data_IF_862373642253
#
_entry.id   IF_862373642253
#
_cell.length_a   1.000
_cell.length_b   1.000
_cell.length_c   1.000
_cell.angle_alpha   90.00
_cell.angle_beta   90.00
_cell.angle_gamma   90.00
#
_symmetry.space_group_name_H-M   'P 1'
#
loop_
_entity.id
_entity.type
_entity.pdbx_description
1 polymer ?
#
# COMPACT_ATOMS: atom_id res chain seq x y z
N UNK A 1 4.67 -38.74 45.77
CA UNK A 1 5.31 -37.28 45.65
C UNK A 1 5.22 -37.27 43.81
N UNK A 2 4.25 -37.60 43.14
CA UNK A 2 4.42 -37.04 41.49
C UNK A 2 3.31 -36.10 40.78
N UNK A 3 2.73 -35.19 41.21
CA UNK A 3 1.67 -34.39 40.81
C UNK A 3 2.72 -32.78 40.55
N UNK A 4 3.96 -32.74 40.82
CA UNK A 4 4.74 -31.21 40.69
C UNK A 4 5.37 -31.05 39.11
N UNK A 5 5.20 -32.19 38.72
CA UNK A 5 6.22 -32.39 37.37
C UNK A 5 4.82 -31.46 35.88
N UNK A 6 3.44 -32.48 36.20
CA UNK A 6 2.48 -32.06 34.80
C UNK A 6 1.73 -30.31 35.12
N UNK A 7 2.25 -29.69 35.86
CA UNK A 7 1.43 -28.08 36.21
C UNK A 7 2.89 -27.38 35.36
N UNK A 8 4.11 -27.57 35.05
CA UNK A 8 4.89 -26.64 34.64
C UNK A 8 4.88 -26.67 33.19
N UNK A 9 4.30 -28.18 32.35
CA UNK A 9 4.33 -27.66 31.01
C UNK A 9 2.41 -27.46 30.41
N UNK A 10 2.29 -27.10 31.67
CA UNK A 10 0.85 -26.13 31.10
C UNK A 10 1.07 -25.18 31.18
N UNK A 11 2.13 -24.11 32.07
CA UNK A 11 2.86 -22.71 31.89
C UNK A 11 3.10 -22.29 30.97
N UNK A 12 3.54 -23.50 30.19
CA UNK A 12 4.87 -23.30 28.69
C UNK A 12 4.39 -23.01 27.69
N UNK A 13 2.55 -23.58 28.00
CA UNK A 13 2.04 -23.37 26.09
C UNK A 13 1.32 -22.71 26.18
N UNK A 14 1.36 -22.11 27.40
CA UNK A 14 0.56 -20.40 27.39
C UNK A 14 1.00 -19.30 27.03
N UNK A 15 2.89 -19.69 27.19
CA UNK A 15 3.70 -18.53 27.26
C UNK A 15 4.13 -18.30 25.46
N UNK A 16 3.42 -19.10 25.10
CA UNK A 16 3.68 -19.16 23.68
C UNK A 16 2.70 -19.16 22.75
N UNK A 17 1.28 -18.64 23.16
CA UNK A 17 0.19 -17.84 22.68
C UNK A 17 0.19 -16.54 22.09
N UNK A 18 1.71 -15.44 22.42
CA UNK A 18 1.50 -13.88 22.11
C UNK A 18 2.59 -13.64 21.59
N UNK A 19 3.03 -14.51 20.34
CA UNK A 19 3.31 -13.91 19.16
C UNK A 19 2.76 -13.44 18.42
N UNK A 20 1.97 -12.20 18.93
CA UNK A 20 1.18 -11.57 18.04
C UNK A 20 2.42 -10.98 16.83
N UNK A 21 2.59 -11.39 15.92
CA UNK A 21 3.12 -11.11 14.79
C UNK A 21 2.99 -9.34 14.55
N UNK A 22 3.28 -8.11 15.24
CA UNK A 22 2.85 -7.07 14.25
C UNK A 22 3.51 -6.61 13.26
N UNK A 23 2.45 -6.95 12.27
CA UNK A 23 2.40 -6.69 10.70
C UNK A 23 3.32 -5.12 11.03
N UNK A 24 4.27 -4.91 10.81
CA UNK A 24 5.17 -3.73 10.36
C UNK A 24 4.49 -3.51 9.58
N UNK A 25 4.38 -2.38 9.34
CA UNK A 25 4.35 -0.95 7.95
C UNK A 25 5.39 -1.75 7.18
N UNK A 26 5.10 -1.64 5.88
CA UNK A 26 6.06 -1.78 5.21
C UNK A 26 6.19 -0.58 4.16
N UNK A 27 5.06 0.57 4.38
CA UNK A 27 4.63 1.85 3.30
C UNK A 27 3.78 2.59 4.34
N UNK A 28 3.81 3.75 4.66
CA UNK A 28 2.92 4.92 5.22
C UNK A 28 3.29 5.88 4.61
N UNK A 29 2.54 6.53 3.16
CA UNK A 29 2.83 7.69 2.26
C UNK A 29 1.59 8.36 2.38
N UNK A 30 1.08 9.75 2.94
CA UNK A 30 0.49 10.76 2.41
C UNK A 30 1.26 11.93 1.66
N UNK A 31 1.93 11.65 0.92
CA UNK A 31 2.61 12.93 -0.10
C UNK A 31 3.14 14.09 0.61
N UNK A 32 3.41 14.04 1.76
CA UNK A 32 3.76 15.15 2.42
C UNK A 32 5.33 15.99 2.12
N UNK A 33 6.15 14.73 1.61
CA UNK A 33 7.51 14.92 1.57
C UNK A 33 7.96 14.32 -0.28
N UNK A 34 8.27 15.12 -0.73
CA UNK A 34 8.95 17.09 -0.81
C UNK A 34 7.92 17.86 -0.33
N UNK A 35 7.81 18.61 0.59
CA UNK A 35 6.86 19.44 0.46
C UNK A 35 7.19 20.25 -0.58
N UNK A 36 6.00 20.90 -1.46
CA UNK A 36 6.34 21.39 -2.94
C UNK A 36 5.89 23.31 -2.57
N UNK A 37 6.42 23.96 -2.95
CA UNK A 37 6.34 24.97 -2.34
C UNK A 37 5.39 25.66 -4.05
N UNK A 38 4.36 25.66 -4.02
CA UNK A 38 3.56 26.25 -5.66
C UNK A 38 3.66 27.19 -6.17
N UNK A 39 4.04 27.82 -7.49
CA UNK A 39 4.22 28.76 -8.26
C UNK A 39 3.11 29.79 -8.16
N UNK A 40 3.55 31.02 -7.61
CA UNK A 40 2.28 31.94 -7.78
C UNK A 40 1.94 32.16 -9.36
N UNK A 41 2.21 31.59 -10.49
CA UNK A 41 1.81 31.54 -11.88
C UNK A 41 1.03 29.84 -11.83
N UNK A 42 1.46 29.31 -11.79
CA UNK A 42 0.68 28.32 -12.07
C UNK A 42 -0.58 27.58 -10.82
N UNK A 43 -0.69 27.87 -9.84
CA UNK A 43 -1.56 28.54 -8.68
C UNK A 43 -1.06 27.32 -7.50
N UNK A 44 -1.79 26.50 -7.33
CA UNK A 44 -1.12 25.45 -5.90
C UNK A 44 -0.77 24.36 -6.26
N UNK A 45 -0.36 23.75 -7.59
CA UNK A 45 0.13 22.48 -8.18
C UNK A 45 1.52 22.49 -8.88
N UNK A 46 2.17 21.76 -8.67
CA UNK A 46 3.66 21.46 -9.48
C UNK A 46 3.48 20.06 -10.41
N UNK A 47 3.60 20.23 -11.60
CA UNK A 47 3.59 19.09 -12.29
C UNK A 47 5.23 18.16 -12.45
N UNK A 48 5.11 17.15 -12.56
CA UNK A 48 6.15 16.18 -13.14
C UNK A 48 6.12 15.17 -14.37
N UNK A 49 7.00 15.21 -14.97
CA UNK A 49 6.69 14.23 -16.07
C UNK A 49 7.63 13.06 -15.87
N UNK A 50 7.30 11.89 -16.94
CA UNK A 50 8.45 10.71 -17.18
C UNK A 50 9.25 11.17 -18.53
N UNK A 51 8.22 11.77 -19.50
CA UNK A 51 9.56 12.30 -20.65
C UNK A 51 10.44 13.65 -20.71
N UNK A 52 10.56 14.45 -19.59
CA UNK A 52 12.08 15.24 -19.63
C UNK A 52 13.25 14.49 -18.83
N UNK A 53 12.43 13.67 -17.91
CA UNK A 53 13.84 13.00 -17.54
C UNK A 53 13.29 11.56 -17.04
N UNK A 54 13.80 10.44 -17.60
CA UNK A 54 13.83 8.95 -17.31
C UNK A 54 14.16 8.91 -15.69
N UNK A 55 13.21 8.60 -14.55
CA UNK A 55 13.87 8.35 -13.40
C UNK A 55 13.27 9.53 -12.80
N UNK A 56 12.57 10.38 -13.19
CA UNK A 56 12.27 11.44 -12.36
C UNK A 56 11.49 10.53 -10.68
N UNK A 57 11.65 10.92 -10.03
CA UNK A 57 10.96 11.24 -8.53
C UNK A 57 9.97 11.93 -8.05
N UNK A 58 8.94 11.80 -7.35
CA UNK A 58 8.47 12.59 -6.65
C UNK A 58 8.61 12.32 -4.99
N UNK A 59 10.06 12.46 -4.36
CA UNK A 59 9.88 11.79 -3.13
C UNK A 59 10.42 10.40 -3.22
N UNK A 60 10.01 9.16 -2.87
CA UNK A 60 10.35 7.43 -3.35
C UNK A 60 9.24 7.22 -4.60
N UNK A 61 8.53 7.87 -4.57
CA UNK A 61 7.96 7.32 -6.14
C UNK A 61 8.38 7.63 -7.31
N UNK A 62 8.63 7.04 -8.20
CA UNK A 62 9.10 6.67 -9.73
C UNK A 62 7.88 7.77 -10.54
N UNK A 63 8.27 8.30 -11.36
CA UNK A 63 7.49 8.86 -12.35
C UNK A 63 7.33 7.64 -13.96
N UNK A 64 6.66 6.58 -13.29
CA UNK A 64 6.96 5.81 -14.85
C UNK A 64 7.08 5.95 -15.84
N UNK A 65 5.06 6.67 -16.06
CA UNK A 65 5.03 6.99 -17.18
C UNK A 65 4.08 8.38 -17.26
N UNK A 66 4.42 8.84 -18.12
CA UNK A 66 2.84 10.38 -18.50
C UNK A 66 3.77 11.65 -17.57
N UNK A 67 2.60 11.99 -16.74
CA UNK A 67 2.69 12.74 -15.61
C UNK A 67 1.53 13.11 -14.32
N UNK A 68 2.45 13.80 -13.60
CA UNK A 68 1.56 13.47 -12.47
C UNK A 68 1.32 15.43 -11.76
N UNK A 69 0.51 15.58 -11.00
CA UNK A 69 0.44 16.90 -10.48
C UNK A 69 0.36 16.67 -9.20
N UNK A 70 1.32 17.08 -7.82
CA UNK A 70 1.22 17.44 -6.45
C UNK A 70 0.84 18.58 -6.12
N UNK A 71 -0.41 19.04 -5.39
CA UNK A 71 -0.85 19.98 -5.04
C UNK A 71 -0.59 19.91 -3.48
N UNK A 72 -1.16 21.92 -3.32
CA UNK A 72 -0.20 21.79 -1.95
C UNK A 72 -1.43 22.52 -1.50
N UNK A 73 -2.37 21.74 -0.68
CA UNK A 73 -4.03 22.59 -0.54
C UNK A 73 -3.75 23.44 0.61
N UNK A 74 -2.77 23.97 1.59
CA UNK A 74 -2.34 25.22 2.15
C UNK A 74 -2.74 26.19 1.77
N UNK A 75 -2.79 25.76 0.72
CA UNK A 75 -2.69 27.48 -0.51
C UNK A 75 -4.15 27.53 -1.10
N UNK A 76 -4.76 26.36 -0.81
CA UNK A 76 -6.18 26.18 -1.38
C UNK A 76 -7.30 27.15 -0.75
N UNK A 77 -8.43 27.49 -1.43
CA UNK A 77 -9.19 28.08 -0.63
C UNK A 77 -10.87 26.85 -1.19
N UNK A 78 -10.36 26.23 -1.71
CA UNK A 78 -11.63 25.21 -2.07
C UNK A 78 -11.81 24.50 -1.18
N UNK A 79 -12.96 23.68 -0.89
CA UNK A 79 -13.65 22.17 -0.20
C UNK A 79 -12.89 20.80 -0.19
N UNK A 80 -11.93 20.97 -1.61
CA UNK A 80 -11.13 20.20 -1.56
C UNK A 80 -9.69 20.24 -1.23
N UNK A 81 -9.45 19.60 0.07
CA UNK A 81 -8.55 19.06 0.50
C UNK A 81 -8.02 18.06 0.58
N UNK A 82 -6.69 17.86 0.72
CA UNK A 82 -5.64 16.67 0.69
C UNK A 82 -6.43 15.81 1.92
N UNK A 83 -6.37 14.58 1.83
CA UNK A 83 -7.06 13.63 2.66
C UNK A 83 -6.38 13.55 4.60
N UNK A 84 -5.02 13.34 4.27
CA UNK A 84 -3.85 13.84 4.94
C UNK A 84 -2.93 14.69 4.85
N UNK A 85 -2.93 15.51 5.79
CA UNK A 85 -1.79 16.26 5.80
C UNK A 85 -2.42 17.88 4.96
N UNK A 86 -1.36 18.14 3.96
CA UNK A 86 -1.36 19.24 2.61
C UNK A 86 -1.32 18.95 1.54
N UNK A 87 -0.68 17.63 1.27
CA UNK A 87 -0.71 17.63 -0.51
C UNK A 87 -1.06 16.34 -0.85
N UNK A 88 -1.51 16.14 -1.90
CA UNK A 88 -1.76 14.92 -2.30
C UNK A 88 -1.56 15.23 -4.01
N UNK A 89 -1.36 13.67 -4.44
CA UNK A 89 -1.15 13.69 -6.21
C UNK A 89 -2.60 13.42 -6.70
N UNK A 90 -2.59 14.13 -7.85
CA UNK A 90 -3.31 13.58 -9.10
C UNK A 90 -3.01 13.29 -10.59
N UNK A 91 -3.09 11.92 -10.34
CA UNK A 91 -2.52 10.88 -11.36
C UNK A 91 -2.23 11.47 -12.81
N UNK A 92 -2.97 11.76 -12.84
CA UNK A 92 -3.14 12.85 -14.39
C UNK A 92 -2.89 13.89 -14.35
N UNK A 93 -1.58 14.65 -14.47
CA UNK A 93 -1.16 16.03 -14.86
C UNK A 93 -1.42 16.43 -15.55
N UNK A 94 -0.81 16.42 -17.38
CA UNK A 94 -1.21 16.40 -18.56
C UNK A 94 -1.47 15.72 -19.49
N UNK A 95 -1.15 14.69 -19.08
CA UNK A 95 -1.22 13.11 -19.86
C UNK A 95 -1.81 11.84 -18.26
N UNK A 96 -2.52 10.93 -19.16
CA UNK A 96 -2.44 9.92 -17.99
C UNK A 96 -1.18 9.32 -17.63
N UNK A 97 -0.95 9.57 -15.69
CA UNK A 97 0.27 9.28 -15.25
C UNK A 97 0.21 7.77 -14.87
N UNK A 98 1.28 7.31 -14.69
CA UNK A 98 1.88 6.02 -13.55
C UNK A 98 3.05 6.65 -13.13
N UNK A 99 2.83 6.40 -11.33
CA UNK A 99 3.90 5.79 -10.50
C UNK A 99 3.94 4.96 -10.11
N UNK A 100 5.40 4.35 -9.31
CA UNK A 100 5.79 3.53 -8.79
C UNK A 100 6.42 3.35 -7.64
N UNK A 101 6.74 2.54 -6.88
CA UNK A 101 7.65 2.58 -5.71
C UNK A 101 8.26 0.86 -5.60
N UNK A 102 9.46 0.78 -5.22
CA UNK A 102 9.74 -0.76 -4.54
C UNK A 102 9.88 -1.10 -3.38
N UNK A 103 9.32 -1.87 -2.88
CA UNK A 103 8.62 -2.51 -1.56
C UNK A 103 9.12 -4.07 -1.33
N UNK A 104 10.15 -4.03 -0.15
CA UNK A 104 10.44 -5.02 0.15
C UNK A 104 9.15 -6.12 1.11
N UNK A 105 9.54 -7.21 0.03
CA UNK A 105 8.38 -8.41 0.48
C UNK A 105 8.77 -9.93 0.93
N UNK A 106 8.12 -10.32 1.30
CA UNK A 106 8.32 -11.44 1.97
C UNK A 106 7.48 -12.64 0.39
N UNK A 107 8.67 -13.52 0.20
CA UNK A 107 7.34 -14.63 -0.68
C UNK A 107 6.56 -15.04 -0.02
N UNK A 108 5.16 -15.14 -0.73
CA UNK A 108 4.24 -16.18 -0.77
C UNK A 108 3.24 -15.10 0.74
N UNK A 109 3.75 -14.01 1.02
CA UNK A 109 3.33 -13.12 2.05
C UNK A 109 2.10 -12.15 1.20
N UNK A 110 0.52 -12.24 1.68
CA UNK A 110 -0.78 -11.55 1.25
C UNK A 110 0.03 -10.40 2.17
N UNK A 111 -0.17 -9.03 1.49
CA UNK A 111 -0.23 -7.82 1.78
C UNK A 111 -1.87 -7.05 1.00
N UNK A 112 -1.55 -6.22 2.11
CA UNK A 112 -3.26 -5.16 1.97
C UNK A 112 -2.52 -3.73 2.16
N UNK A 113 -3.01 -3.15 0.64
CA UNK A 113 -2.68 -2.19 0.30
C UNK A 113 -4.05 -1.19 0.52
N UNK A 114 -3.76 -0.24 1.51
CA UNK A 114 -5.02 0.63 2.12
C UNK A 114 -4.76 2.62 0.99
N UNK A 115 -5.68 2.73 0.74
CA UNK A 115 -5.68 4.35 -0.27
C UNK A 115 -7.14 5.21 -0.20
N UNK A 116 -6.53 6.29 -0.43
CA UNK A 116 -7.69 6.93 -0.50
C UNK A 116 -7.95 7.86 -2.16
N UNK A 117 -8.58 7.52 -2.62
CA UNK A 117 -9.35 8.27 -4.22
C UNK A 117 -10.02 9.17 -4.31
N UNK A 118 -10.39 10.37 -4.87
CA UNK A 118 -10.99 11.52 -5.13
C UNK A 118 -11.03 11.47 -6.54
N UNK A 119 -12.61 11.78 -6.94
CA UNK A 119 -13.33 12.27 -8.52
C UNK A 119 -13.54 11.11 -8.81
N UNK A 120 -14.73 11.36 -9.68
CA UNK A 120 -15.42 9.96 -10.70
C UNK A 120 -14.08 9.83 -11.75
N UNK A 121 -13.12 9.43 -11.36
CA UNK A 121 -12.07 9.07 -12.18
C UNK A 121 -11.27 7.86 -12.40
N UNK A 122 -11.09 6.54 -13.16
CA UNK A 122 -10.36 5.88 -12.12
C UNK A 122 -9.20 5.64 -11.76
N UNK A 123 -8.81 4.75 -10.55
CA UNK A 123 -8.00 4.45 -10.36
C UNK A 123 -7.21 3.01 -10.33
N UNK A 124 -5.56 2.58 -11.38
CA UNK A 124 -5.84 1.55 -11.16
C UNK A 124 -4.17 0.95 -10.19
N UNK A 125 -4.50 0.62 -9.12
CA UNK A 125 -3.65 -0.22 -8.57
C UNK A 125 -3.04 -1.39 -9.23
N UNK A 126 -1.56 -2.01 -9.06
CA UNK A 126 -1.36 -3.11 -9.59
C UNK A 126 0.22 -3.08 -8.72
N UNK A 127 0.52 -4.65 -9.24
CA UNK A 127 1.69 -4.05 -8.81
C UNK A 127 2.50 -5.50 -9.98
N UNK A 128 4.07 -5.64 -10.07
CA UNK A 128 5.01 -6.23 -10.80
C UNK A 128 6.25 -6.71 -10.04
N UNK A 129 6.76 -7.39 -10.74
CA UNK A 129 8.27 -7.79 -10.42
C UNK A 129 9.51 -6.11 -10.64
N UNK A 130 9.27 -5.74 -11.51
CA UNK A 130 10.36 -4.52 -11.99
C UNK A 130 8.86 -3.53 -12.97
N UNK A 131 9.89 -1.81 -12.41
CA UNK A 131 9.54 -0.90 -13.01
C UNK A 131 8.59 -0.85 -14.13
N UNK A 132 9.10 -1.79 -14.91
CA UNK A 132 8.89 -1.56 -16.47
C UNK A 132 7.91 -2.83 -16.98
N UNK A 133 8.02 -4.05 -16.23
CA UNK A 133 6.71 -4.65 -16.43
C UNK A 133 5.14 -4.38 -16.02
N UNK A 134 4.60 -5.30 -17.20
CA UNK A 134 2.69 -5.26 -16.54
C UNK A 134 2.82 -5.92 -15.36
N UNK A 135 1.26 -5.05 -15.26
CA UNK A 135 0.88 -5.80 -13.57
C UNK A 135 0.69 -7.43 -13.82
N UNK A 136 0.94 -8.03 -12.84
CA UNK A 136 0.80 -9.20 -12.41
C UNK A 136 -0.49 -9.64 -12.07
N UNK A 137 -1.35 -8.88 -11.28
CA UNK A 137 -2.15 -8.08 -10.52
C UNK A 137 -2.60 -6.75 -10.45
N UNK A 138 -3.51 -6.58 -10.88
CA UNK A 138 -4.58 -5.07 -10.45
C UNK A 138 -5.70 -5.20 -9.98
N UNK A 139 -6.25 -3.66 -9.59
CA UNK A 139 -7.33 -3.79 -9.36
C UNK A 139 -7.92 -2.21 -9.39
N UNK A 140 -8.75 -1.96 -10.67
CA UNK A 140 -9.05 -0.63 -10.72
C UNK A 140 -10.36 -0.15 -9.97
N UNK A 141 -10.28 1.28 -9.56
CA UNK A 141 -11.44 1.85 -8.80
C UNK A 141 -11.92 3.15 -8.87
N UNK A 142 -13.12 3.39 -8.81
CA UNK A 142 -13.65 4.93 -8.90
C UNK A 142 -13.94 5.57 -7.11
N UNK A 143 -13.81 6.81 -7.05
CA UNK A 143 -14.65 7.32 -5.80
C UNK A 143 -15.96 7.58 -6.46
N UNK A 144 -16.46 7.63 -7.88
CA UNK A 144 -17.56 7.79 -7.96
C UNK A 144 -18.34 9.24 -7.56
N UNK A 145 -17.32 10.12 -7.73
CA UNK A 145 -18.00 11.50 -7.11
C UNK A 145 -16.95 12.87 -6.30
N UNK A 146 -17.53 14.19 -6.07
CA UNK A 146 -16.58 14.56 -5.35
C UNK A 146 -16.51 14.35 -3.84
N UNK A 147 -15.40 12.92 -3.51
CA UNK A 147 -15.19 12.67 -2.14
C UNK A 147 -14.60 11.92 -1.84
N UNK A 148 -13.39 12.11 -1.01
CA UNK A 148 -12.66 10.97 -0.49
C UNK A 148 -13.09 9.44 -0.34
N UNK A 149 -12.68 8.53 -1.31
CA UNK A 149 -13.32 7.18 -0.97
C UNK A 149 -12.25 6.53 -0.58
N UNK A 150 -11.98 5.39 0.56
CA UNK A 150 -11.17 4.56 0.83
C UNK A 150 -11.47 3.14 -0.30
N UNK A 151 -9.84 2.82 -0.81
CA UNK A 151 -10.08 1.73 -1.42
C UNK A 151 -8.97 0.49 -0.72
N UNK A 152 -9.71 -0.79 -0.42
CA UNK A 152 -8.48 -1.89 -0.28
C UNK A 152 -8.71 -2.57 -1.26
N UNK A 153 -6.83 -3.45 -1.47
CA UNK A 153 -6.71 -4.29 -2.01
C UNK A 153 -5.86 -5.41 -1.71
N UNK A 154 -5.94 -6.56 -2.15
CA UNK A 154 -4.92 -7.59 -1.21
C UNK A 154 -3.89 -7.91 -2.63
N UNK A 155 -2.79 -8.36 -1.87
CA UNK A 155 -2.12 -9.21 -3.37
C UNK A 155 -0.85 -10.01 -2.63
N UNK A 156 -0.66 -11.29 -3.39
CA UNK A 156 0.46 -12.00 -2.68
C UNK A 156 1.54 -11.70 -3.38
N UNK A 157 2.84 -11.57 -2.62
CA UNK A 157 4.10 -11.50 -3.03
C UNK A 157 4.91 -12.24 -3.96
N UNK A 158 5.56 -12.53 -4.90
CA UNK A 158 6.44 -13.55 -5.77
C UNK A 158 7.53 -13.52 -5.46
N UNK A 159 7.76 -12.32 -4.53
CA UNK A 159 9.63 -11.96 -4.57
C UNK A 159 9.87 -11.36 -3.54
N UNK A 160 11.31 -11.14 -3.47
CA UNK A 160 11.89 -10.78 -2.00
C UNK A 160 11.61 -9.09 -2.29
N UNK A 161 11.27 -8.42 -3.77
CA UNK A 161 10.84 -7.20 -3.67
C UNK A 161 9.85 -7.06 -4.83
N UNK A 162 8.81 -6.22 -4.62
CA UNK A 162 7.97 -5.84 -5.49
C UNK A 162 7.38 -4.47 -5.63
N UNK A 163 7.27 -4.39 -7.08
CA UNK A 163 6.80 -2.64 -7.36
C UNK A 163 5.43 -2.62 -6.95
N UNK A 164 4.94 -1.59 -6.48
CA UNK A 164 3.84 -1.27 -6.32
C UNK A 164 3.34 0.12 -7.11
N UNK A 165 2.21 -0.10 -8.62
CA UNK A 165 2.18 0.81 -9.03
C UNK A 165 0.50 1.41 -8.42
N UNK A 166 0.27 2.79 -9.01
CA UNK A 166 -1.04 3.38 -9.33
C UNK A 166 -0.57 3.95 -10.67
N UNK A 167 -1.91 3.77 -11.23
CA UNK A 167 -2.42 4.27 -12.80
C UNK A 167 -3.12 5.20 -12.97
N UNK A 168 -3.64 6.78 -13.77
CA UNK A 168 -4.75 7.03 -13.02
C UNK A 168 -5.46 6.35 -14.86
N UNK A 169 -6.48 7.33 -14.98
CA UNK A 169 -7.39 7.00 -16.00
C UNK A 169 -7.05 7.56 -17.31
N UNK A 170 -6.74 6.02 -18.27
CA UNK A 170 -6.54 6.40 -19.77
C UNK A 170 -7.41 7.52 -20.61
N UNK A 171 -8.77 7.59 -20.18
CA UNK A 171 -9.64 8.29 -20.96
C UNK A 171 -9.10 9.78 -20.54
N UNK A 172 -8.55 10.28 -19.31
CA UNK A 172 -8.61 11.74 -18.89
C UNK A 172 -7.47 12.33 -18.99
N UNK A 173 -7.81 12.85 -19.78
CA UNK A 173 -6.36 13.75 -20.21
C UNK A 173 -5.45 14.92 -19.08
N UNK A 174 -6.59 15.77 -18.68
CA UNK A 174 -6.06 16.49 -17.39
C UNK A 174 -7.04 16.70 -15.99
N UNK A 175 -5.89 16.65 -15.06
CA UNK A 175 -6.46 17.19 -13.71
C UNK A 175 -7.30 15.67 -13.35
N UNK A 176 -6.24 14.62 -13.30
CA UNK A 176 -6.62 13.32 -13.05
C UNK A 176 -7.37 12.50 -11.59
N UNK A 177 -7.59 11.91 -11.56
CA UNK A 177 -7.80 11.29 -10.15
C UNK A 177 -7.06 11.67 -9.17
N UNK A 178 -7.40 11.86 -7.81
CA UNK A 178 -6.51 12.38 -6.65
C UNK A 178 -6.43 11.02 -6.07
N UNK A 179 -5.02 11.00 -5.40
CA UNK A 179 -4.23 9.66 -4.31
C UNK A 179 -3.63 10.38 -3.23
N UNK A 180 -4.07 9.65 -1.84
CA UNK A 180 -3.91 10.06 -0.79
C UNK A 180 -3.85 9.05 -0.30
N UNK A 181 -2.63 8.97 1.27
CA UNK A 181 -2.70 8.00 2.15
C UNK A 181 -2.43 6.55 2.02
N UNK A 182 -1.26 6.54 0.96
CA UNK A 182 -1.11 5.27 0.90
C UNK A 182 -0.72 4.26 1.85
N UNK A 183 -1.10 3.32 2.60
CA UNK A 183 -0.70 2.26 3.59
C UNK A 183 -0.38 0.95 3.27
N UNK A 184 0.53 -0.09 2.95
CA UNK A 184 0.66 -0.83 2.78
C UNK A 184 1.27 -1.84 4.23
N UNK A 185 0.61 -2.95 4.19
CA UNK A 185 0.87 -3.63 5.42
C UNK A 185 0.96 -5.41 5.46
N UNK A 186 1.71 -6.52 6.06
CA UNK A 186 1.32 -7.68 5.49
C UNK A 186 0.01 -8.37 6.19
N UNK A 187 -0.65 -8.80 5.33
CA UNK A 187 -1.84 -9.94 6.44
C UNK A 187 -1.38 -10.83 7.16
N UNK A 188 -1.44 -10.95 8.48
CA UNK A 188 -1.21 -12.12 9.13
C UNK A 188 -1.66 -13.50 9.16
N UNK A 189 -1.07 -13.94 8.52
CA UNK A 189 -1.93 -15.42 8.86
C UNK A 189 -2.64 -16.02 9.94
N UNK A 190 -3.81 -16.51 9.74
CA UNK A 190 -4.66 -16.96 10.52
C UNK A 190 -4.05 -17.81 11.53
N UNK A 191 -4.15 -17.59 12.66
CA UNK A 191 -3.98 -18.30 13.97
C UNK A 191 -4.57 -19.86 13.93
N UNK A 192 -5.07 -20.48 13.14
CA UNK A 192 -5.70 -21.77 12.37
C UNK A 192 -4.61 -22.63 12.16
N UNK A 193 -3.62 -21.83 11.68
CA UNK A 193 -2.33 -22.61 10.97
C UNK A 193 -1.64 -22.64 12.54
N UNK A 194 -1.30 -22.02 13.42
CA UNK A 194 -0.41 -22.47 14.18
C UNK A 194 -1.29 -23.36 15.16
N UNK A 195 -2.53 -22.97 15.41
CA UNK A 195 -3.66 -24.49 16.33
C UNK A 195 -3.32 -25.54 15.72
N UNK A 196 -3.25 -25.62 14.31
CA UNK A 196 -3.36 -27.47 13.27
C UNK A 196 -1.65 -27.36 13.73
N UNK A 197 -0.75 -26.87 13.50
CA UNK A 197 0.45 -27.41 13.65
C UNK A 197 0.78 -27.67 15.00
N UNK A 198 0.05 -27.01 16.57
CA UNK A 198 0.22 -27.30 17.67
C UNK A 198 -0.39 -28.72 17.98
N UNK A 199 -1.86 -28.87 17.15
CA UNK A 199 -2.56 -29.94 17.42
C UNK A 199 -2.16 -31.37 16.92
N UNK A 200 -1.55 -31.22 15.73
CA UNK A 200 -0.71 -32.08 14.98
C UNK A 200 0.68 -33.08 15.91
N UNK A 201 1.22 -31.72 16.69
CA UNK A 201 2.27 -32.39 17.50
C UNK A 201 1.92 -33.01 18.93
N UNK A 202 1.00 -32.49 19.47
CA UNK A 202 -0.25 -32.81 20.31
C UNK A 202 -0.56 -34.56 20.24
N UNK A 203 -1.06 -34.49 18.97
CA UNK A 203 -1.55 -35.90 18.58
C UNK A 203 -0.61 -36.89 18.80
N UNK A 204 0.22 -36.41 18.00
CA UNK A 204 1.87 -37.36 17.86
C UNK A 204 2.37 -37.97 19.11
N UNK A 205 2.41 -36.92 19.83
CA UNK A 205 2.76 -36.82 21.65
C UNK A 205 1.81 -37.93 22.31
N UNK A 206 0.86 -37.91 21.90
CA UNK A 206 0.33 -38.73 23.01
C UNK A 206 0.31 -39.97 22.02
N UNK A 207 0.28 -39.91 20.81
CA UNK A 207 0.57 -41.77 19.91
C UNK A 207 1.78 -42.56 20.63
N UNK A 208 2.88 -41.89 21.10
CA UNK A 208 4.08 -42.17 21.94
C UNK A 208 4.06 -42.89 23.26
N UNK A 209 3.03 -42.77 23.41
CA UNK A 209 2.24 -43.10 25.33
C UNK A 209 1.56 -44.26 25.35
N UNK A 210 1.35 -45.18 24.51
CA UNK A 210 1.37 -46.29 24.51
C UNK A 210 2.07 -47.70 24.75
#
# INVERSE_FOLDING_TARGET
>A
MKAKKNLIVLCAVFAALTSITNAAFILEESFESPVITPDKQDGFLKSYYSSNDPGTYFGSWLIVSGSIEVANDTYSSSTFDAYDGHQRIALNGDEPGRIGIELATTVDQEYEVEFYIYKDFDVTVGFAANSGDNFLASKTSSAGGDSWQKVTWNFTAQGTSTWLFFEGDANTEATGPSLDMVTVEPVPEPATVMIFALGGIGMLSMRRHK
#
